data_IF_109072229981
#
_entry.id   IF_109072229981
#
_cell.length_a   1.000
_cell.length_b   1.000
_cell.length_c   1.000
_cell.angle_alpha   90.00
_cell.angle_beta   90.00
_cell.angle_gamma   90.00
#
_symmetry.space_group_name_H-M   'P 1'
#
loop_
_entity.id
_entity.type
_entity.pdbx_description
1 polymer ?
#
# COMPACT_ATOMS: atom_id res chain seq x y z
N UNK A 1 17.27 -3.00 -2.84
CA UNK A 1 18.25 -2.36 -3.12
C UNK A 1 18.12 -0.75 -3.57
N UNK A 2 17.06 -0.60 -4.56
CA UNK A 2 17.16 1.03 -4.72
C UNK A 2 16.28 1.61 -4.07
N UNK A 3 15.22 0.98 -3.42
CA UNK A 3 14.55 1.80 -2.25
C UNK A 3 15.19 2.05 -1.26
N UNK A 4 16.07 1.13 -0.85
CA UNK A 4 16.93 1.49 0.06
C UNK A 4 17.58 2.75 0.13
N UNK A 5 18.34 2.81 -1.07
CA UNK A 5 19.27 3.25 -1.20
C UNK A 5 18.55 5.02 -1.39
N UNK A 6 17.20 5.09 -1.93
CA UNK A 6 16.72 6.15 -2.05
C UNK A 6 16.03 6.17 -0.30
N UNK A 7 15.76 5.81 0.29
CA UNK A 7 15.26 6.29 1.30
C UNK A 7 16.50 6.78 2.68
N UNK A 8 17.96 6.10 2.17
CA UNK A 8 18.94 6.67 2.93
C UNK A 8 19.53 7.66 2.25
N UNK A 9 19.27 8.35 1.03
CA UNK A 9 19.33 9.98 0.37
C UNK A 9 18.32 11.16 0.88
N UNK A 10 17.34 10.26 1.91
CA UNK A 10 16.21 11.20 2.10
C UNK A 10 15.05 11.30 1.48
N UNK A 11 14.62 10.10 0.79
CA UNK A 11 13.31 10.39 0.15
C UNK A 11 12.58 10.15 1.37
N UNK A 12 11.12 10.75 1.05
CA UNK A 12 10.13 10.79 2.32
C UNK A 12 9.44 9.58 1.14
N UNK A 13 8.85 9.19 2.82
CA UNK A 13 8.63 7.33 2.29
C UNK A 13 6.87 7.54 2.63
N UNK A 14 6.36 8.53 2.91
CA UNK A 14 5.24 8.96 2.69
C UNK A 14 4.82 10.23 2.02
N UNK A 15 5.24 10.51 0.91
CA UNK A 15 5.51 11.27 -0.05
C UNK A 15 4.59 10.95 -1.43
N UNK A 16 3.36 11.12 -1.58
CA UNK A 16 2.65 10.63 -2.60
C UNK A 16 2.19 11.34 -3.91
N UNK A 17 2.30 10.36 -4.63
CA UNK A 17 2.16 11.19 -6.13
C UNK A 17 1.08 12.30 -6.30
N UNK A 18 1.07 12.73 -8.01
CA UNK A 18 0.05 13.50 -8.55
C UNK A 18 -1.31 12.78 -7.90
N UNK A 19 -1.68 11.90 -8.13
CA UNK A 19 -2.73 10.58 -7.85
C UNK A 19 -3.24 10.94 -6.50
N UNK A 20 -2.61 10.81 -5.30
CA UNK A 20 -2.45 11.02 -3.63
C UNK A 20 -2.12 9.85 -3.70
N UNK A 21 -1.28 8.72 -4.21
CA UNK A 21 -1.08 7.46 -4.13
C UNK A 21 0.78 7.68 -3.25
N UNK A 22 0.82 7.05 -2.16
CA UNK A 22 1.97 6.87 -1.25
C UNK A 22 2.46 5.64 -1.94
N UNK A 23 4.41 5.64 -1.91
CA UNK A 23 5.30 4.40 -2.33
C UNK A 23 4.16 2.97 -1.95
N UNK A 24 3.88 2.70 -0.62
CA UNK A 24 3.50 1.67 -0.09
C UNK A 24 1.97 1.18 -0.43
N UNK A 25 1.30 2.13 -1.23
CA UNK A 25 -0.23 1.67 -1.54
C UNK A 25 0.09 1.35 -3.29
N UNK A 26 1.42 2.18 -3.77
CA UNK A 26 1.80 1.93 -5.24
C UNK A 26 2.78 0.25 -5.25
N UNK A 27 3.97 -0.23 -4.14
CA UNK A 27 4.28 -1.48 -4.16
C UNK A 27 3.07 -2.13 -3.78
N UNK A 28 1.84 -2.33 -3.32
CA UNK A 28 0.81 -2.44 -3.32
C UNK A 28 0.09 -3.46 -4.43
N UNK A 29 -0.46 -2.00 -5.35
CA UNK A 29 -0.89 -2.12 -6.47
C UNK A 29 -0.55 -2.67 -7.45
N UNK A 30 1.09 -2.98 -7.55
CA UNK A 30 2.20 -3.69 -8.82
C UNK A 30 2.61 -4.44 -7.79
N UNK A 31 2.52 -5.25 -7.01
CA UNK A 31 2.69 -6.82 -6.65
C UNK A 31 4.16 -6.95 -6.26
N UNK A 32 4.64 -5.70 -6.23
CA UNK A 32 6.27 -5.61 -5.37
C UNK A 32 5.92 -5.93 -3.78
N UNK A 33 5.61 -7.29 -3.50
CA UNK A 33 6.32 -7.80 -1.87
C UNK A 33 7.57 -7.38 -0.90
N UNK A 34 8.29 -7.25 -1.77
CA UNK A 34 10.22 -7.28 -0.98
C UNK A 34 9.55 -5.10 -0.93
N UNK A 35 8.93 -4.50 -1.82
CA UNK A 35 9.42 -3.04 -1.64
C UNK A 35 8.21 -2.83 -0.77
N UNK A 36 7.17 -3.61 -0.30
CA UNK A 36 6.26 -3.39 0.80
C UNK A 36 7.07 -3.70 1.89
N UNK A 37 7.65 -4.92 2.19
CA UNK A 37 8.44 -5.17 3.73
C UNK A 37 9.49 -3.85 3.76
N UNK A 38 10.41 -3.64 3.13
CA UNK A 38 11.07 -2.52 2.89
C UNK A 38 10.08 -1.00 3.18
N UNK A 39 9.57 -0.96 2.71
CA UNK A 39 8.58 0.48 3.01
C UNK A 39 8.35 0.17 4.71
N UNK A 40 7.52 -1.07 5.12
CA UNK A 40 7.11 -1.04 6.27
C UNK A 40 8.46 -0.88 7.74
N UNK A 41 9.42 -2.17 7.30
CA UNK A 41 10.50 -1.50 8.02
C UNK A 41 11.23 0.20 8.19
N UNK A 42 10.70 0.41 7.55
CA UNK A 42 11.16 2.04 6.96
C UNK A 42 9.86 3.16 8.39
N UNK A 43 8.72 2.10 8.24
CA UNK A 43 7.77 3.20 8.88
C UNK A 43 6.60 3.65 8.50
N UNK A 44 6.31 3.09 7.18
CA UNK A 44 5.34 3.17 6.43
C UNK A 44 4.06 2.70 6.86
N UNK A 45 2.52 3.72 6.73
CA UNK A 45 1.62 3.52 7.36
C UNK A 45 1.21 2.23 6.12
N UNK A 46 0.89 0.62 6.41
CA UNK A 46 0.28 0.07 5.63
C UNK A 46 -1.32 0.55 5.86
N UNK A 47 -1.87 1.14 6.58
CA UNK A 47 -3.59 1.24 6.74
C UNK A 47 -3.87 2.26 5.86
N UNK A 48 -2.95 3.11 5.69
CA UNK A 48 -3.08 4.66 4.72
C UNK A 48 -3.77 4.50 3.59
N UNK A 49 -5.32 4.91 3.15
CA UNK A 49 -5.93 4.74 2.38
C UNK A 49 -5.36 6.26 1.20
N UNK A 50 -5.33 5.96 -0.32
CA UNK A 50 -5.20 6.90 -0.66
C UNK A 50 -5.88 7.93 -0.48
N UNK A 51 -5.35 9.50 -0.76
CA UNK A 51 -6.46 10.36 -0.71
C UNK A 51 -6.96 11.28 -1.77
N UNK A 52 -7.13 10.19 -2.46
CA UNK A 52 -7.85 10.48 -3.83
C UNK A 52 -9.25 10.39 -4.27
N UNK A 53 -10.04 10.88 -4.72
CA UNK A 53 -11.60 10.59 -4.19
C UNK A 53 -12.14 9.00 -3.86
N UNK A 54 -11.47 8.39 -4.33
CA UNK A 54 -12.34 6.56 -4.49
C UNK A 54 -11.76 6.18 -2.79
N UNK A 55 -10.35 6.77 -2.19
CA UNK A 55 -10.07 6.06 -1.00
C UNK A 55 -9.37 4.75 -1.03
N UNK A 56 -8.74 4.62 -1.87
CA UNK A 56 -8.18 2.84 -2.60
C UNK A 56 -7.22 2.56 -0.94
N UNK A 57 -7.48 1.92 -0.69
CA UNK A 57 -6.58 1.27 0.48
C UNK A 57 -5.32 0.03 -0.12
N UNK A 58 -4.14 -0.34 0.29
CA UNK A 58 -3.04 -0.71 0.42
C UNK A 58 -3.71 -2.50 -0.27
N UNK A 59 -4.75 -2.84 0.88
CA UNK A 59 -5.20 -3.90 0.44
C UNK A 59 -6.22 -4.29 -0.36
N UNK A 60 -7.22 -3.10 -0.46
CA UNK A 60 -7.26 -3.08 -1.97
C UNK A 60 -7.03 -3.13 -3.79
N UNK A 61 -5.77 -2.07 -3.49
CA UNK A 61 -4.59 -2.54 -4.68
C UNK A 61 -3.98 -3.23 -4.72
N UNK A 62 -3.82 -4.66 -3.77
CA UNK A 62 -3.48 -5.95 -3.94
C UNK A 62 -4.42 -6.89 -4.51
N UNK A 63 -5.45 -7.14 -3.90
CA UNK A 63 -6.98 -7.45 -4.36
C UNK A 63 -7.14 -7.34 -5.72
N UNK A 64 -7.55 -6.13 -6.04
CA UNK A 64 -7.59 -5.93 -8.18
C UNK A 64 -6.80 -6.32 -8.47
N UNK A 65 -5.83 -6.61 -8.52
CA UNK A 65 -4.73 -6.85 -9.26
C UNK A 65 -3.82 -8.41 -9.20
N UNK A 66 -3.98 -8.66 -8.22
CA UNK A 66 -4.51 -10.42 -7.66
C UNK A 66 -2.72 -10.75 -7.31
N UNK A 67 -2.52 -9.65 -6.20
CA UNK A 67 -1.49 -9.96 -5.61
C UNK A 67 -1.47 -10.98 -4.65
N UNK A 68 -1.51 -11.83 -4.55
CA UNK A 68 -1.98 -12.90 -3.43
C UNK A 68 -0.71 -13.13 -2.38
N UNK A 69 0.49 -13.01 -2.61
CA UNK A 69 1.51 -12.69 -1.46
C UNK A 69 1.29 -11.52 -0.82
N UNK A 70 0.83 -10.16 -1.64
CA UNK A 70 0.80 -9.45 -0.39
C UNK A 70 -0.72 -9.15 0.08
N UNK A 71 -1.62 -9.64 -0.68
CA UNK A 71 -2.90 -9.83 0.47
C UNK A 71 -2.66 -11.00 1.75
N UNK A 72 -2.22 -11.91 1.85
CA UNK A 72 -1.38 -12.88 2.69
C UNK A 72 -0.82 -12.17 3.49
N UNK A 73 0.11 -11.21 3.38
CA UNK A 73 1.04 -10.29 4.11
C UNK A 73 0.23 -9.24 5.01
N UNK A 74 -0.59 -8.57 4.34
CA UNK A 74 -1.28 -7.51 4.52
C UNK A 74 -2.43 -7.40 5.70
N UNK A 75 -2.93 -8.69 5.77
CA UNK A 75 -4.16 -10.15 6.85
C UNK A 75 -3.13 -10.28 7.68
N UNK A 76 -2.22 -10.87 7.72
CA UNK A 76 -1.30 -10.68 8.80
C UNK A 76 -0.61 -10.14 9.67
N UNK A 77 -0.66 -8.56 8.86
CA UNK A 77 -0.87 -7.82 9.47
C UNK A 77 -1.50 -6.88 9.96
N UNK A 78 -2.96 -7.81 10.02
CA UNK A 78 -4.41 -7.63 10.86
C UNK A 78 -5.31 -6.95 10.05
N UNK A 79 -4.78 -5.89 8.78
CA UNK A 79 -5.97 -5.76 8.10
C UNK A 79 -7.33 -6.23 7.82
N UNK A 80 -8.35 -5.62 8.19
CA UNK A 80 -9.54 -5.88 7.68
C UNK A 80 -9.92 -5.91 6.54
N UNK A 81 -10.10 -7.76 6.28
CA UNK A 81 -10.77 -7.72 4.68
C UNK A 81 -12.02 -7.27 4.55
N UNK A 82 -12.82 -6.49 5.11
CA UNK A 82 -13.85 -5.75 5.57
C UNK A 82 -14.12 -4.15 5.47
N UNK A 83 -12.33 -3.77 5.23
CA UNK A 83 -12.52 -2.03 5.51
C UNK A 83 -12.83 -1.51 4.13
N UNK A 84 -13.88 -0.63 3.97
CA UNK A 84 -14.47 0.20 2.60
C UNK A 84 -13.65 1.38 2.83
N UNK A 85 -13.24 1.70 1.71
CA UNK A 85 -12.73 2.84 1.31
C UNK A 85 -13.80 4.18 1.12
N UNK A 86 -13.29 5.12 0.47
CA UNK A 86 -14.38 6.48 0.47
C UNK A 86 -15.54 6.16 -0.37
N UNK A 87 -15.42 5.50 -1.15
CA UNK A 87 -16.25 5.19 -2.14
C UNK A 87 -17.61 4.24 -1.31
N UNK A 88 -17.62 3.43 -0.38
CA UNK A 88 -18.13 1.90 0.58
C UNK A 88 -18.02 1.17 -0.39
N UNK A 89 -16.71 0.48 -0.98
CA UNK A 89 -16.70 -0.51 -1.68
C UNK A 89 -15.40 -0.94 -0.45
N UNK A 90 -15.77 -2.58 -0.45
CA UNK A 90 -14.62 -3.54 0.81
C UNK A 90 -13.27 -3.82 -0.57
N UNK A 91 -12.10 -4.71 0.21
CA UNK A 91 -11.43 -5.23 -0.93
C UNK A 91 -11.86 -6.58 -1.64
N UNK A 92 -12.55 -6.73 -1.15
CA UNK A 92 -13.44 -7.69 -2.03
C UNK A 92 -14.65 -7.66 -3.09
N UNK A 93 -14.85 -6.31 -3.29
CA UNK A 93 -15.89 -5.72 -4.62
C UNK A 93 -15.67 -5.93 -5.52
#
# INVERSE_FOLDING_TARGET
>A
EIVHLLIEKGADINQTNNNKWTPFLQACKYGSLDVVKVLLEHGADPAEPCRCGCGTTPLQGACNNGHVGIVKFLLELGMSPHTVNRSGQSPID
#
